data_IF_672823101338
#
_entry.id   IF_672823101338
#
_cell.length_a   1.000
_cell.length_b   1.000
_cell.length_c   1.000
_cell.angle_alpha   90.00
_cell.angle_beta   90.00
_cell.angle_gamma   90.00
#
_symmetry.space_group_name_H-M   'P 1'
#
loop_
_entity.id
_entity.type
_entity.pdbx_description
1 polymer ?
#
# COMPACT_ATOMS: atom_id res chain seq x y z
N UNK A 1 -13.99 -8.07 5.12
CA UNK A 1 -11.90 -8.00 5.12
C UNK A 1 -11.72 -8.36 3.95
N UNK A 2 -10.50 -6.83 3.91
CA UNK A 2 -9.41 -6.41 2.31
C UNK A 2 -9.08 -7.79 2.07
N UNK A 3 -8.60 -7.92 0.83
CA UNK A 3 -8.03 -8.76 0.37
C UNK A 3 -6.90 -8.60 0.09
N UNK A 4 -5.96 -9.33 0.90
CA UNK A 4 -4.42 -9.19 0.66
C UNK A 4 -3.75 -8.98 -0.37
N UNK A 5 -3.95 -9.66 -1.05
CA UNK A 5 -3.50 -9.64 -2.72
C UNK A 5 -4.41 -7.89 -3.00
N UNK A 6 -5.22 -7.54 -2.79
CA UNK A 6 -5.55 -5.72 -3.64
C UNK A 6 -4.57 -4.77 -2.29
N UNK A 7 -4.25 -5.67 -1.15
CA UNK A 7 -3.91 -4.84 -0.26
C UNK A 7 -2.11 -4.43 -0.28
N UNK A 8 -1.61 -5.53 -1.06
CA UNK A 8 -0.14 -5.90 -1.73
C UNK A 8 -0.09 -5.02 -2.47
N UNK A 9 -1.02 -4.90 -3.65
CA UNK A 9 -0.99 -3.94 -5.20
C UNK A 9 -1.09 -2.71 -4.62
N UNK A 10 -1.83 -2.26 -3.83
CA UNK A 10 -2.25 -1.06 -3.09
C UNK A 10 -0.80 -0.20 -2.63
N UNK A 11 0.24 -1.05 -1.63
CA UNK A 11 0.84 -0.84 -1.14
C UNK A 11 2.16 -0.06 -2.56
N UNK A 12 2.35 -1.07 -3.60
CA UNK A 12 3.07 -1.37 -4.18
C UNK A 12 2.38 0.11 -5.07
N UNK A 13 1.48 0.62 -5.39
CA UNK A 13 0.96 1.91 -6.26
C UNK A 13 1.63 2.94 -5.32
N UNK A 14 1.41 2.96 -3.80
CA UNK A 14 1.47 3.59 -2.87
C UNK A 14 2.92 3.87 -3.03
N UNK A 15 4.14 2.80 -3.02
CA UNK A 15 5.67 3.43 -3.08
C UNK A 15 5.95 3.62 -4.36
N UNK A 16 5.63 3.46 -5.34
CA UNK A 16 5.83 3.46 -6.62
C UNK A 16 5.49 5.62 -6.66
N UNK A 17 4.37 5.56 -6.09
CA UNK A 17 3.62 6.93 -6.18
C UNK A 17 4.54 7.93 -5.55
N UNK A 18 5.17 7.64 -4.51
CA UNK A 18 5.53 8.30 -3.32
C UNK A 18 6.94 8.11 -3.90
N UNK A 19 7.87 7.38 -4.38
CA UNK A 19 8.68 7.96 -5.31
C UNK A 19 8.73 8.88 -6.69
N UNK A 20 7.50 8.38 -7.20
CA UNK A 20 7.65 9.47 -8.20
C UNK A 20 7.48 10.96 -7.80
N UNK A 21 6.90 11.59 -6.85
CA UNK A 21 7.11 12.66 -6.43
C UNK A 21 7.95 12.95 -5.65
N UNK A 22 8.88 12.44 -5.05
CA UNK A 22 9.84 12.51 -4.47
C UNK A 22 10.96 13.00 -5.52
N UNK A 23 10.89 12.36 -6.71
CA UNK A 23 12.01 12.42 -7.59
C UNK A 23 11.56 13.72 -8.72
N UNK A 24 10.09 14.11 -8.71
CA UNK A 24 9.85 15.21 -9.43
C UNK A 24 8.10 15.81 -8.63
N UNK A 25 8.29 16.61 -7.84
CA UNK A 25 7.09 16.87 -7.21
C UNK A 25 6.14 17.97 -8.31
N UNK A 26 4.87 17.70 -8.87
CA UNK A 26 4.35 17.96 -9.33
C UNK A 26 2.88 17.62 -8.89
N UNK A 27 1.48 18.51 -9.48
CA UNK A 27 0.75 18.39 -9.27
C UNK A 27 0.52 17.34 -9.47
N UNK A 28 0.52 16.55 -10.96
CA UNK A 28 -0.09 15.24 -10.81
C UNK A 28 0.76 13.90 -10.06
N UNK A 29 1.46 14.47 -9.46
CA UNK A 29 2.07 13.29 -8.73
C UNK A 29 1.77 13.59 -7.41
N UNK A 30 1.50 14.68 -7.00
CA UNK A 30 1.10 14.86 -5.86
C UNK A 30 -0.49 14.61 -5.69
N UNK A 31 -1.13 15.02 -6.89
CA UNK A 31 -2.78 14.06 -6.91
C UNK A 31 -2.32 12.82 -6.77
N UNK A 32 -1.50 11.78 -7.84
CA UNK A 32 -1.68 10.24 -7.26
C UNK A 32 -1.37 10.05 -6.22
N UNK A 33 -0.62 10.19 -5.69
CA UNK A 33 -0.02 10.19 -4.12
C UNK A 33 -0.95 10.27 -3.32
N UNK A 34 -1.94 11.33 -3.15
CA UNK A 34 -3.20 11.48 -2.51
C UNK A 34 -4.23 10.44 -2.89
N UNK A 35 -4.33 10.34 -3.93
CA UNK A 35 -5.54 9.12 -4.59
C UNK A 35 -5.43 7.95 -3.95
N UNK A 36 -3.67 7.22 -3.96
CA UNK A 36 -3.91 6.48 -3.55
C UNK A 36 -3.71 5.99 -1.97
N UNK A 37 -3.22 6.76 -1.57
CA UNK A 37 -3.25 7.00 0.14
C UNK A 37 -5.04 6.96 0.18
N UNK A 38 -5.24 7.94 -0.28
CA UNK A 38 -6.73 7.60 0.16
C UNK A 38 -7.37 6.00 0.05
N UNK A 39 -7.39 5.60 -1.29
CA UNK A 39 -7.60 4.68 -1.28
C UNK A 39 -7.15 3.60 -0.66
N UNK A 40 -6.15 3.81 0.10
CA UNK A 40 -4.99 2.13 0.63
C UNK A 40 -5.77 2.54 2.16
N UNK A 41 -6.35 3.82 2.94
CA UNK A 41 -6.83 3.83 3.93
C UNK A 41 -8.57 3.36 3.93
N UNK A 42 -9.12 3.49 3.03
CA UNK A 42 -10.41 3.22 2.79
C UNK A 42 -10.44 1.36 2.96
N UNK A 43 -9.45 0.79 2.11
CA UNK A 43 -9.16 -0.41 1.76
C UNK A 43 -8.66 -0.98 3.49
N UNK A 44 -8.02 -0.20 4.39
CA UNK A 44 -7.76 -0.31 5.53
C UNK A 44 -8.45 -0.46 6.54
N UNK A 45 -9.61 0.41 5.93
CA UNK A 45 -10.42 1.07 7.18
C UNK A 45 -9.75 2.39 7.92
N UNK A 46 -8.76 2.74 8.02
CA UNK A 46 -8.47 3.92 8.89
C UNK A 46 -8.56 5.17 8.54
N UNK A 47 -8.21 6.42 8.82
CA UNK A 47 -8.37 7.53 8.58
C UNK A 47 -7.10 8.27 8.14
N UNK A 48 -5.79 7.40 8.07
CA UNK A 48 -4.58 7.75 8.40
C UNK A 48 -3.92 7.14 7.62
N UNK A 49 -3.11 7.41 6.85
CA UNK A 49 -2.15 6.73 5.76
C UNK A 49 -1.16 6.04 6.93
N UNK A 50 -0.54 6.36 7.98
CA UNK A 50 0.62 5.73 8.45
C UNK A 50 -0.03 4.26 9.13
N UNK A 51 -1.77 4.98 9.57
CA UNK A 51 -2.18 4.02 10.56
C UNK A 51 -2.96 2.68 9.16
N UNK A 52 -2.62 3.09 8.02
CA UNK A 52 -3.21 1.97 6.47
C UNK A 52 -1.97 1.38 6.62
N UNK A 53 -0.75 1.98 6.73
CA UNK A 53 0.37 1.38 6.65
C UNK A 53 0.78 -0.02 7.34
N UNK A 54 0.25 0.30 8.81
CA UNK A 54 0.15 -0.49 10.11
C UNK A 54 -0.42 -1.66 9.54
N UNK A 55 -1.89 -1.31 9.70
CA UNK A 55 -2.92 -2.35 9.04
C UNK A 55 -2.79 -3.26 8.06
N UNK A 56 -1.97 -2.37 6.97
CA UNK A 56 -1.67 -3.39 6.13
C UNK A 56 -0.46 -4.52 6.12
N UNK A 57 0.31 -4.42 6.55
CA UNK A 57 0.94 -4.60 7.00
C UNK A 57 1.21 -5.87 7.89
N UNK A 58 0.21 -5.86 9.05
CA UNK A 58 -0.17 -7.02 9.36
C UNK A 58 -1.02 -7.55 8.71
N UNK A 59 -1.65 -7.10 8.20
CA UNK A 59 -2.84 -8.30 7.25
C UNK A 59 -1.68 -8.96 6.29
N UNK A 60 -0.72 -8.84 6.00
CA UNK A 60 0.64 -9.19 4.86
C UNK A 60 0.95 -9.92 5.54
N UNK A 61 1.07 -10.04 6.91
CA UNK A 61 2.38 -10.43 7.90
C UNK A 61 1.52 -11.89 8.56
N UNK A 62 -0.28 -11.61 8.20
CA UNK A 62 -0.83 -13.10 8.16
C UNK A 62 -1.12 -13.99 7.28
N UNK A 63 -0.42 -13.92 5.88
CA UNK A 63 -0.34 -14.38 4.92
C UNK A 63 1.17 -15.33 4.95
N UNK A 64 1.22 -16.35 5.15
CA UNK A 64 2.72 -17.08 4.23
C UNK A 64 3.15 -16.69 3.14
N UNK A 65 4.07 -16.70 3.14
CA UNK A 65 5.18 -15.72 2.14
C UNK A 65 4.86 -16.96 0.76
N UNK A 66 4.86 -16.67 -0.16
CA UNK A 66 4.84 -17.28 -1.20
C UNK A 66 5.96 -18.03 -1.30
N UNK A 67 7.21 -17.39 -1.17
CA UNK A 67 8.25 -18.15 -1.33
C UNK A 67 8.90 -19.35 -0.19
N UNK A 68 7.87 -19.65 0.89
CA UNK A 68 8.18 -20.60 1.78
C UNK A 68 7.69 -21.63 1.29
N UNK A 69 6.64 -21.58 0.20
CA UNK A 69 6.53 -23.20 -0.47
C UNK A 69 7.96 -23.49 -0.77
N UNK A 70 8.30 -23.08 -2.01
CA UNK A 70 9.31 -23.40 -2.63
C UNK A 70 10.68 -23.97 -1.63
N UNK A 71 10.87 -23.45 -0.22
CA UNK A 71 12.26 -23.52 0.19
C UNK A 71 12.00 -25.13 0.58
N UNK A 72 11.29 -25.72 0.71
CA UNK A 72 11.35 -26.73 0.54
C UNK A 72 11.98 -27.82 -0.27
#
# INVERSE_FOLDING_TARGET
>A
MPDPKNVRTLLSRYAAARLAHAERETLKTAAQLDDVSYTLCVATATTEINDALAVADHILAQQPPPAAVGRL
#
